data_IF_689709845815
#
_entry.id   IF_689709845815
#
_cell.length_a   1.000
_cell.length_b   1.000
_cell.length_c   1.000
_cell.angle_alpha   90.00
_cell.angle_beta   90.00
_cell.angle_gamma   90.00
#
_symmetry.space_group_name_H-M   'P 1'
#
loop_
_entity.id
_entity.type
_entity.pdbx_description
1 polymer ?
#
# COMPACT_ATOMS: atom_id res chain seq x y z
N UNK A 1 15.68 -25.79 -4.45
CA UNK A 1 15.52 -26.01 -5.89
C UNK A 1 16.01 -24.17 -6.20
N UNK A 2 16.47 -24.14 -7.17
CA UNK A 2 16.70 -22.50 -7.96
C UNK A 2 15.79 -21.77 -8.63
N UNK A 3 15.43 -20.98 -8.50
CA UNK A 3 14.16 -20.26 -8.69
C UNK A 3 14.50 -19.07 -9.75
N UNK A 4 13.27 -18.78 -10.94
CA UNK A 4 13.59 -17.89 -11.93
C UNK A 4 12.31 -16.97 -11.25
N UNK A 5 12.50 -15.50 -11.73
CA UNK A 5 11.51 -14.57 -11.11
C UNK A 5 11.30 -13.79 -12.04
N UNK A 6 10.00 -13.11 -12.25
CA UNK A 6 9.35 -12.40 -13.48
C UNK A 6 8.67 -11.26 -12.51
N UNK A 7 8.65 -9.97 -12.44
CA UNK A 7 7.71 -8.99 -12.34
C UNK A 7 7.63 -7.79 -13.14
N UNK A 8 6.62 -7.31 -12.84
CA UNK A 8 5.88 -6.42 -13.84
C UNK A 8 5.51 -5.17 -13.15
N UNK A 9 6.28 -4.12 -13.18
CA UNK A 9 6.33 -2.72 -13.06
C UNK A 9 6.97 -2.11 -11.72
N UNK A 10 8.39 -1.71 -12.65
CA UNK A 10 9.55 -1.15 -11.62
C UNK A 10 9.21 0.14 -11.10
N UNK A 11 8.25 -0.01 -9.88
CA UNK A 11 8.17 1.19 -8.85
C UNK A 11 8.87 0.81 -7.57
N UNK A 12 9.15 1.65 -6.21
CA UNK A 12 10.03 1.26 -5.25
C UNK A 12 9.52 -0.25 -4.37
N UNK A 13 8.49 -0.50 -4.59
CA UNK A 13 7.63 -1.68 -3.56
C UNK A 13 8.46 -3.01 -4.86
N UNK A 14 8.36 -2.69 -5.85
CA UNK A 14 9.27 -3.97 -6.64
C UNK A 14 10.14 -3.80 -6.85
N UNK A 15 11.11 -2.98 -6.79
CA UNK A 15 12.62 -2.51 -6.69
C UNK A 15 13.16 -2.77 -5.56
N UNK A 16 12.98 -2.27 -4.24
CA UNK A 16 13.24 -1.67 -3.02
C UNK A 16 12.69 -2.75 -2.10
N UNK A 17 11.70 -3.93 -2.40
CA UNK A 17 11.12 -5.14 -1.72
C UNK A 17 11.33 -6.23 -2.46
N UNK A 18 10.60 -6.44 -3.86
CA UNK A 18 10.56 -8.08 -4.23
C UNK A 18 12.11 -8.15 -4.37
N UNK A 19 12.52 -7.75 -5.77
CA UNK A 19 13.68 -7.53 -6.40
C UNK A 19 14.52 -7.97 -5.62
N UNK A 20 14.62 -6.54 -4.81
CA UNK A 20 15.87 -6.18 -3.43
C UNK A 20 16.11 -8.04 -2.73
N UNK A 21 14.84 -8.14 -2.33
CA UNK A 21 15.08 -9.57 -1.50
C UNK A 21 14.97 -10.82 -2.35
N UNK A 22 14.44 -10.60 -3.76
CA UNK A 22 14.98 -12.28 -4.15
C UNK A 22 16.20 -12.17 -4.70
N UNK A 23 16.93 -11.04 -4.78
CA UNK A 23 18.74 -11.15 -4.78
C UNK A 23 18.92 -11.09 -3.98
N UNK A 24 18.92 -10.55 -2.77
CA UNK A 24 19.38 -10.97 -1.17
C UNK A 24 19.63 -12.41 -0.96
N UNK A 25 18.07 -13.32 -0.96
CA UNK A 25 18.17 -14.53 -1.30
C UNK A 25 19.01 -15.38 -1.45
N UNK A 26 19.72 -14.70 -2.91
CA UNK A 26 20.73 -16.14 -3.33
C UNK A 26 19.91 -17.14 -3.88
N UNK A 27 18.70 -17.26 -3.86
CA UNK A 27 17.89 -18.21 -4.53
C UNK A 27 17.25 -18.62 -5.95
N UNK A 28 17.30 -17.18 -6.59
CA UNK A 28 17.34 -16.86 -7.92
C UNK A 28 18.38 -16.78 -8.64
N UNK A 29 17.64 -17.67 -10.46
CA UNK A 29 19.07 -17.56 -11.35
C UNK A 29 18.63 -16.56 -12.22
N UNK A 30 17.69 -16.18 -12.49
CA UNK A 30 17.43 -14.56 -13.74
C UNK A 30 16.18 -14.07 -12.46
N UNK A 31 16.33 -12.39 -12.24
CA UNK A 31 15.72 -11.66 -11.75
C UNK A 31 15.23 -10.80 -13.23
N UNK A 32 14.04 -10.67 -14.14
CA UNK A 32 13.49 -10.13 -14.96
C UNK A 32 12.65 -9.24 -14.24
N UNK A 33 12.33 -8.14 -15.33
CA UNK A 33 11.24 -7.00 -14.51
C UNK A 33 11.26 -6.66 -15.77
N UNK A 34 9.21 -6.51 -16.24
CA UNK A 34 8.82 -6.01 -17.07
C UNK A 34 8.26 -4.53 -16.76
N UNK A 35 9.04 -3.57 -17.29
CA UNK A 35 8.66 -1.92 -17.48
C UNK A 35 8.76 -1.42 -18.48
N UNK A 36 7.51 -0.41 -18.52
CA UNK A 36 7.33 0.01 -19.41
C UNK A 36 7.31 1.84 -20.22
N UNK A 37 8.21 1.90 -18.98
CA UNK A 37 9.06 3.59 -18.85
C UNK A 37 10.43 2.66 -20.04
N UNK A 38 10.55 3.15 -20.60
CA UNK A 38 11.62 3.17 -21.55
C UNK A 38 13.11 3.36 -21.29
N UNK A 39 13.08 4.83 -21.02
CA UNK A 39 14.11 6.06 -20.60
C UNK A 39 14.70 4.96 -19.24
N UNK A 40 13.58 4.65 -18.24
CA UNK A 40 14.15 4.19 -17.07
C UNK A 40 15.26 2.49 -17.53
N UNK A 41 14.33 2.04 -18.23
CA UNK A 41 15.03 0.53 -18.77
C UNK A 41 16.66 1.02 -19.21
N UNK A 42 16.64 1.89 -20.44
CA UNK A 42 17.75 2.17 -21.15
C UNK A 42 18.51 2.78 -19.86
N UNK A 43 18.08 3.02 -18.83
CA UNK A 43 19.44 3.62 -17.84
C UNK A 43 19.81 2.84 -17.23
N UNK A 44 18.63 1.87 -16.74
CA UNK A 44 19.57 0.92 -15.87
C UNK A 44 20.22 -0.37 -16.55
N UNK A 45 19.94 -0.67 -18.23
CA UNK A 45 20.71 -1.39 -18.80
C UNK A 45 22.30 -0.76 -19.02
N UNK A 46 22.18 0.60 -19.28
CA UNK A 46 23.59 1.16 -19.55
C UNK A 46 24.45 1.11 -18.01
N UNK A 47 23.72 1.23 -16.71
CA UNK A 47 24.07 0.68 -15.83
C UNK A 47 24.79 -0.56 -15.55
N UNK A 48 24.54 -1.81 -16.66
CA UNK A 48 24.87 -3.18 -16.33
C UNK A 48 24.01 -3.80 -15.67
N UNK A 49 22.64 -3.52 -15.46
CA UNK A 49 22.02 -4.29 -14.75
C UNK A 49 21.54 -3.62 -13.66
N UNK A 50 22.02 -2.74 -13.37
CA UNK A 50 22.42 -2.35 -11.31
C UNK A 50 20.95 -1.19 -11.38
N UNK A 51 20.88 -1.19 -10.11
CA UNK A 51 19.93 0.47 -10.01
C UNK A 51 20.23 0.36 -8.04
N UNK A 52 20.24 1.52 -8.09
CA UNK A 52 20.01 2.33 -6.28
C UNK A 52 18.68 2.24 -5.59
N UNK A 53 18.24 1.94 -4.41
CA UNK A 53 17.44 2.20 -4.12
C UNK A 53 17.71 2.70 -2.55
N UNK A 54 17.22 3.68 -2.13
CA UNK A 54 17.69 4.36 -0.71
C UNK A 54 17.21 3.94 0.05
N UNK A 55 17.33 3.49 1.64
CA UNK A 55 16.37 2.61 2.68
C UNK A 55 16.96 3.72 3.52
N UNK A 56 15.84 4.24 4.44
CA UNK A 56 15.74 5.33 5.71
C UNK A 56 15.52 4.23 6.57
N UNK A 57 16.38 3.85 7.43
CA UNK A 57 16.80 3.23 8.74
C UNK A 57 16.30 4.22 9.84
N UNK A 58 16.74 3.67 10.89
CA UNK A 58 16.64 4.34 12.72
C UNK A 58 17.38 5.71 12.45
N UNK A 59 18.72 5.50 11.92
CA UNK A 59 19.75 6.36 11.90
C UNK A 59 20.47 7.55 10.88
N UNK A 60 19.62 6.82 9.74
CA UNK A 60 20.23 7.63 8.50
C UNK A 60 19.24 6.94 7.09
N UNK A 61 19.61 7.49 6.22
CA UNK A 61 19.50 6.89 4.52
C UNK A 61 20.83 6.14 4.19
N UNK A 62 20.64 5.01 3.77
CA UNK A 62 21.53 4.15 3.30
C UNK A 62 21.09 3.90 1.67
N UNK A 63 22.19 4.01 0.85
CA UNK A 63 22.40 3.31 -1.16
C UNK A 63 22.09 2.38 -1.04
N UNK A 64 21.37 1.56 -1.36
CA UNK A 64 21.98 -0.27 -1.50
C UNK A 64 22.35 0.17 -3.50
N UNK A 65 22.67 -0.83 -3.64
CA UNK A 65 22.93 -1.18 -4.95
C UNK A 65 22.45 -2.46 -5.44
N UNK A 66 21.78 -2.94 -5.93
CA UNK A 66 20.90 -4.17 -6.50
C UNK A 66 21.24 -4.43 -8.25
N UNK A 67 22.44 -5.58 -7.93
CA UNK A 67 22.80 -6.24 -9.46
C UNK A 67 21.88 -7.33 -9.87
N UNK A 68 22.22 -7.33 -11.57
CA UNK A 68 22.09 -8.79 -11.94
C UNK A 68 20.09 -8.64 -11.83
N UNK A 69 19.85 -7.46 -12.26
CA UNK A 69 17.97 -7.31 -12.51
C UNK A 69 17.98 -7.10 -13.89
N UNK A 70 17.71 -7.28 -14.37
CA UNK A 70 17.14 -7.10 -15.67
C UNK A 70 15.90 -6.37 -16.23
N UNK A 71 15.88 -5.45 -16.92
CA UNK A 71 14.51 -4.58 -17.07
C UNK A 71 14.00 -5.02 -18.37
N UNK A 72 12.97 -4.97 -18.74
CA UNK A 72 12.61 -5.53 -20.20
C UNK A 72 11.45 -4.89 -20.58
N UNK A 73 11.03 -3.96 -21.52
CA UNK A 73 10.10 -3.04 -22.40
C UNK A 73 9.48 -4.13 -23.06
N UNK A 74 7.85 -4.35 -22.40
CA UNK A 74 7.16 -5.44 -23.67
C UNK A 74 6.78 -4.72 -24.44
N UNK A 75 6.38 -3.81 -24.98
CA UNK A 75 6.07 -2.89 -25.73
C UNK A 75 7.39 -2.96 -27.00
N UNK A 76 8.61 -3.32 -26.95
CA UNK A 76 9.85 -4.00 -27.85
C UNK A 76 9.48 -5.49 -28.08
N UNK A 77 9.14 -5.44 -29.26
CA UNK A 77 9.18 -7.12 -29.93
C UNK A 77 10.36 -7.85 -29.25
N UNK A 78 11.71 -7.64 -29.24
CA UNK A 78 12.70 -8.42 -28.84
C UNK A 78 12.69 -8.34 -27.25
N UNK A 79 12.17 -7.57 -26.29
CA UNK A 79 12.15 -7.59 -24.55
C UNK A 79 10.90 -8.52 -24.44
N UNK A 80 9.78 -8.36 -25.27
CA UNK A 80 8.99 -8.90 -24.86
C UNK A 80 8.95 -10.61 -25.36
N UNK A 81 9.82 -11.02 -26.43
CA UNK A 81 10.31 -12.32 -26.46
C UNK A 81 10.89 -12.89 -25.41
N UNK A 82 11.85 -11.86 -24.82
CA UNK A 82 12.76 -12.21 -23.62
C UNK A 82 12.03 -12.71 -22.40
N UNK A 83 10.76 -11.56 -22.12
CA UNK A 83 10.07 -11.33 -20.85
C UNK A 83 9.03 -12.96 -21.14
N UNK A 84 8.79 -13.22 -22.49
CA UNK A 84 7.41 -14.62 -22.55
C UNK A 84 8.65 -15.67 -22.07
N UNK A 85 9.62 -16.01 -22.49
CA UNK A 85 10.84 -16.86 -21.98
C UNK A 85 10.80 -16.91 -20.88
N UNK A 86 11.36 -15.74 -20.07
CA UNK A 86 11.48 -16.00 -18.80
C UNK A 86 10.02 -16.13 -18.31
N UNK A 87 8.82 -15.92 -18.24
CA UNK A 87 7.50 -15.65 -17.66
C UNK A 87 7.13 -17.49 -17.89
N UNK A 88 7.48 -18.05 -19.00
CA UNK A 88 7.54 -19.56 -18.98
C UNK A 88 8.71 -20.63 -17.81
N UNK A 89 9.74 -19.98 -17.76
CA UNK A 89 10.27 -21.16 -16.89
C UNK A 89 10.30 -20.02 -15.42
N UNK A 90 9.36 -19.10 -15.10
CA UNK A 90 9.50 -18.08 -13.59
C UNK A 90 8.75 -18.76 -12.82
N UNK A 91 9.31 -19.25 -11.58
CA UNK A 91 8.75 -19.98 -10.52
C UNK A 91 7.70 -19.10 -9.06
N UNK A 92 8.16 -18.07 -9.58
CA UNK A 92 7.46 -16.90 -8.62
C UNK A 92 7.41 -15.11 -9.20
N UNK A 93 6.50 -14.84 -9.81
CA UNK A 93 5.64 -14.21 -10.14
C UNK A 93 5.21 -12.92 -9.56
N UNK A 94 5.80 -11.67 -9.78
CA UNK A 94 5.01 -10.33 -8.93
C UNK A 94 4.44 -9.07 -9.40
N UNK A 95 3.28 -9.13 -9.42
CA UNK A 95 2.93 -7.69 -9.84
C UNK A 95 2.72 -6.30 -8.91
N UNK A 96 3.20 -5.13 -9.22
CA UNK A 96 3.03 -4.50 -8.77
C UNK A 96 3.00 -3.21 -9.00
N UNK A 97 2.01 -2.70 -9.71
CA UNK A 97 1.37 -2.08 -10.62
C UNK A 97 0.65 -0.98 -9.69
N UNK A 98 0.48 0.52 -10.27
CA UNK A 98 -0.41 1.32 -9.67
C UNK A 98 -1.63 1.08 -8.70
N UNK A 99 -2.65 -0.18 -9.38
CA UNK A 99 -3.81 -0.32 -9.81
C UNK A 99 -4.00 -1.54 -10.32
N UNK A 100 -5.33 -2.76 -9.82
CA UNK A 100 -5.66 -3.84 -10.57
C UNK A 100 -6.53 -3.04 -12.12
N UNK A 101 -6.48 -2.00 -12.01
CA UNK A 101 -7.25 -1.61 -13.75
C UNK A 101 -6.13 -1.75 -14.66
N UNK A 102 -4.82 -1.89 -14.45
CA UNK A 102 -3.84 -1.86 -15.29
C UNK A 102 -3.48 -3.02 -15.82
N UNK A 103 -3.99 -4.15 -15.23
CA UNK A 103 -3.92 -5.94 -15.73
C UNK A 103 -4.32 -5.96 -17.02
N UNK A 104 -4.92 -5.52 -17.69
CA UNK A 104 -5.43 -5.43 -18.87
C UNK A 104 -5.00 -4.22 -19.69
N UNK A 105 -4.65 -3.69 -19.38
CA UNK A 105 -4.03 -2.10 -19.70
C UNK A 105 -2.99 -3.05 -21.09
N UNK A 106 -2.65 -2.27 -22.28
CA UNK A 106 -1.83 -2.98 -23.29
C UNK A 106 -2.45 -3.74 -24.37
N UNK A 107 -3.64 -4.70 -24.22
CA UNK A 107 -4.48 -5.37 -24.99
C UNK A 107 -3.16 -7.01 -25.26
N UNK A 108 -2.74 -7.18 -26.42
CA UNK A 108 -1.99 -8.44 -25.95
C UNK A 108 -0.67 -8.39 -25.15
N UNK A 109 -0.25 -7.21 -25.04
CA UNK A 109 0.88 -6.67 -24.21
C UNK A 109 1.09 -6.25 -22.73
N UNK A 110 -0.76 -6.87 -22.51
CA UNK A 110 -0.64 -6.68 -21.07
C UNK A 110 -0.38 -7.26 -20.29
N UNK A 111 -0.61 -7.02 -18.87
CA UNK A 111 -0.05 -7.98 -17.70
C UNK A 111 -0.78 -9.16 -17.71
N UNK A 112 -1.83 -9.33 -17.27
CA UNK A 112 -2.94 -10.33 -17.91
C UNK A 112 -2.41 -11.68 -19.16
N UNK A 113 -2.38 -10.67 -20.55
CA UNK A 113 -1.93 -11.51 -21.91
C UNK A 113 -0.79 -12.36 -21.55
N UNK A 114 0.77 -11.56 -20.92
CA UNK A 114 1.51 -11.96 -20.78
C UNK A 114 1.75 -13.25 -19.79
N UNK A 115 0.48 -13.27 -19.01
CA UNK A 115 1.03 -14.49 -18.08
C UNK A 115 -0.16 -15.50 -18.72
N UNK A 116 -1.06 -15.23 -19.14
CA UNK A 116 -2.26 -15.97 -19.61
C UNK A 116 -1.38 -17.05 -20.96
N UNK A 117 -0.07 -16.75 -21.54
CA UNK A 117 0.70 -17.46 -22.61
C UNK A 117 0.93 -18.57 -21.71
N UNK A 118 2.39 -18.03 -20.46
CA UNK A 118 3.12 -18.57 -19.68
C UNK A 118 1.77 -19.99 -18.92
N UNK A 119 0.86 -20.01 -18.65
CA UNK A 119 0.06 -20.40 -18.05
C UNK A 119 -0.36 -21.53 -18.57
N UNK A 120 -0.65 -21.37 -19.97
CA UNK A 120 -0.99 -22.70 -20.88
C UNK A 120 0.49 -23.81 -20.99
N UNK A 121 1.28 -23.35 -21.06
CA UNK A 121 2.49 -24.58 -21.03
C UNK A 121 2.33 -25.13 -19.82
N UNK A 122 1.73 -26.82 -19.98
CA UNK A 122 2.01 -27.64 -19.12
C UNK A 122 3.15 -28.25 -18.58
N UNK A 123 4.20 -28.24 -19.15
CA UNK A 123 5.68 -28.77 -18.74
C UNK A 123 6.27 -27.63 -18.15
N UNK A 124 5.51 -26.13 -17.91
CA UNK A 124 5.97 -25.69 -17.06
C UNK A 124 6.49 -25.68 -15.40
N UNK A 125 7.49 -25.42 -14.89
CA UNK A 125 7.18 -25.28 -13.30
C UNK A 125 6.12 -24.68 -13.03
N UNK A 126 5.38 -25.17 -11.71
CA UNK A 126 4.91 -25.07 -11.19
C UNK A 126 5.23 -23.27 -10.34
N UNK A 127 4.59 -22.54 -10.31
CA UNK A 127 4.45 -20.92 -9.76
C UNK A 127 3.35 -20.37 -9.25
N UNK A 128 3.85 -19.55 -8.43
CA UNK A 128 3.38 -18.48 -7.64
C UNK A 128 3.30 -17.28 -8.36
N UNK A 129 2.11 -16.61 -8.28
CA UNK A 129 1.63 -15.52 -8.59
C UNK A 129 1.47 -14.37 -7.15
N UNK A 130 2.56 -13.12 -6.99
CA UNK A 130 2.24 -11.91 -5.62
C UNK A 130 1.75 -11.19 -6.28
N UNK A 131 0.22 -10.72 -5.84
CA UNK A 131 -0.31 -9.35 -5.95
C UNK A 131 0.19 -8.26 -5.32
N UNK A 132 0.77 -6.96 -5.65
CA UNK A 132 0.99 -5.95 -4.47
C UNK A 132 0.56 -5.02 -4.53
N UNK A 133 -0.52 -4.86 -5.39
CA UNK A 133 -1.83 -4.14 -5.59
C UNK A 133 -2.23 -3.70 -4.53
N UNK A 134 -2.65 -2.22 -3.98
CA UNK A 134 -3.45 -2.17 -2.65
C UNK A 134 -4.88 -2.21 -3.20
N UNK A 135 -5.53 -2.90 -2.96
CA UNK A 135 -6.35 -4.04 -3.30
C UNK A 135 -6.60 -5.70 -2.71
N UNK A 136 -7.55 -5.62 -2.01
CA UNK A 136 -7.90 -6.62 -1.40
C UNK A 136 -8.39 -8.44 -2.08
N UNK A 137 -8.38 -7.71 -2.92
CA UNK A 137 -8.68 -8.81 -4.36
C UNK A 137 -8.00 -8.76 -5.43
N UNK A 138 -6.93 -8.38 -5.37
CA UNK A 138 -5.82 -8.42 -6.63
C UNK A 138 -5.68 -9.58 -7.09
N UNK A 139 -5.44 -10.65 -6.13
CA UNK A 139 -5.11 -12.30 -6.91
C UNK A 139 -6.21 -12.76 -7.77
N UNK A 140 -7.27 -12.57 -7.19
CA UNK A 140 -8.53 -13.01 -7.87
C UNK A 140 -9.09 -12.04 -8.89
N UNK A 141 -8.75 -10.98 -8.70
CA UNK A 141 -8.59 -10.40 -10.18
C UNK A 141 -7.99 -10.49 -11.67
N UNK A 142 -6.74 -11.10 -11.01
CA UNK A 142 -5.54 -11.25 -12.04
C UNK A 142 -5.92 -12.27 -12.28
N UNK A 143 -6.20 -12.86 -11.70
CA UNK A 143 -6.70 -14.58 -12.34
C UNK A 143 -7.62 -14.95 -12.97
N UNK A 144 -8.62 -14.03 -12.72
CA UNK A 144 -9.90 -13.90 -13.57
C UNK A 144 -9.69 -13.42 -14.76
N UNK A 145 -8.57 -12.35 -14.88
CA UNK A 145 -8.39 -11.67 -16.45
C UNK A 145 -7.45 -12.57 -17.49
N UNK A 146 -6.34 -13.48 -16.31
CA UNK A 146 -5.29 -14.47 -17.03
C UNK A 146 -6.35 -15.31 -17.59
N UNK A 147 -7.23 -15.99 -16.74
CA UNK A 147 -8.16 -16.89 -17.20
C UNK A 147 -9.18 -16.32 -18.71
N UNK A 148 -9.60 -15.22 -18.71
CA UNK A 148 -10.42 -14.52 -19.99
C UNK A 148 -9.32 -14.62 -21.14
N UNK A 149 -8.16 -13.98 -20.62
CA UNK A 149 -7.07 -13.73 -21.95
C UNK A 149 -6.79 -15.41 -22.33
N UNK A 150 -6.37 -16.23 -21.52
CA UNK A 150 -6.27 -17.71 -22.51
C UNK A 150 -7.22 -18.09 -22.61
N UNK A 151 -8.80 -18.17 -23.00
CA UNK A 151 -9.51 -18.54 -23.02
C UNK A 151 -10.05 -19.70 -21.88
N UNK A 152 -9.64 -19.58 -20.94
CA UNK A 152 -9.98 -20.65 -20.07
C UNK A 152 -8.76 -21.69 -19.85
N UNK A 153 -7.60 -22.14 -20.95
CA UNK A 153 -6.60 -22.70 -21.32
C UNK A 153 -5.15 -22.73 -20.13
N UNK A 154 -5.63 -22.78 -18.83
CA UNK A 154 -4.97 -22.87 -18.00
C UNK A 154 -4.80 -24.77 -17.22
N UNK A 155 -3.07 -24.87 -17.66
CA UNK A 155 -2.80 -25.89 -17.93
C UNK A 155 -0.88 -26.09 -17.06
N UNK A 156 -0.86 -25.04 -16.44
CA UNK A 156 0.42 -25.03 -15.72
C UNK A 156 -0.10 -25.03 -13.78
N UNK A 157 0.56 -25.87 -13.41
CA UNK A 157 -0.28 -25.57 -12.41
C UNK A 157 0.60 -24.01 -11.24
N UNK A 158 -0.79 -22.86 -11.12
CA UNK A 158 -0.27 -22.19 -10.54
C UNK A 158 -1.62 -21.44 -9.70
N UNK A 159 -0.92 -20.33 -8.68
CA UNK A 159 -1.62 -20.07 -7.98
C UNK A 159 -1.39 -18.58 -7.36
N UNK A 160 -2.29 -17.86 -7.51
CA UNK A 160 -1.99 -16.02 -7.50
C UNK A 160 -2.98 -16.08 -6.21
N UNK A 161 -2.02 -15.43 -5.44
CA UNK A 161 -1.77 -14.67 -4.24
C UNK A 161 -1.60 -12.86 -3.74
N UNK A 162 -2.87 -12.97 -2.89
CA UNK A 162 -2.69 -11.73 -1.91
C UNK A 162 -1.75 -11.37 -1.79
N UNK A 163 -1.11 -10.40 -1.41
CA UNK A 163 -0.29 -9.88 -0.14
C UNK A 163 -0.87 -8.68 0.61
N UNK A 164 -0.72 -8.72 1.78
CA UNK A 164 -0.42 -7.48 2.69
C UNK A 164 0.90 -7.07 2.73
N UNK A 165 1.10 -5.57 2.30
CA UNK A 165 2.38 -4.91 2.00
C UNK A 165 2.14 -3.76 3.05
N UNK A 166 3.07 -3.56 4.44
CA UNK A 166 2.96 -2.25 5.17
C UNK A 166 3.89 -1.15 5.22
N UNK A 167 5.26 -1.91 3.76
CA UNK A 167 5.93 -1.11 3.51
C UNK A 167 5.76 0.19 3.19
N UNK A 168 6.57 1.46 3.46
CA UNK A 168 5.99 2.87 2.96
C UNK A 168 7.60 3.29 2.12
N UNK A 169 7.04 4.27 0.78
CA UNK A 169 7.83 4.19 -0.04
C UNK A 169 7.41 5.00 -0.77
N UNK A 170 8.24 5.90 -1.37
CA UNK A 170 8.49 7.47 -2.35
C UNK A 170 9.13 7.24 -2.95
N UNK A 171 9.06 7.88 -4.20
CA UNK A 171 9.29 8.01 -5.39
C UNK A 171 9.90 9.73 -5.78
N UNK A 172 10.88 10.06 -5.90
CA UNK A 172 11.62 11.13 -5.47
C UNK A 172 11.89 11.67 -6.97
N UNK A 173 11.42 12.91 -7.50
CA UNK A 173 12.00 14.09 -9.02
C UNK A 173 12.36 14.94 -8.79
N UNK A 174 12.51 15.75 -7.74
CA UNK A 174 12.96 16.41 -7.33
C UNK A 174 14.54 16.94 -7.26
N UNK A 175 15.41 17.25 -8.24
CA UNK A 175 16.52 16.82 -7.99
C UNK A 175 17.12 18.21 -6.90
N UNK A 176 16.58 19.18 -6.77
CA UNK A 176 17.18 20.07 -5.89
C UNK A 176 16.94 18.91 -4.10
N UNK A 177 15.80 18.49 -4.03
CA UNK A 177 15.06 17.16 -2.83
C UNK A 177 16.38 16.60 -2.61
N UNK A 178 16.46 15.92 -3.91
CA UNK A 178 17.26 14.54 -3.94
C UNK A 178 18.78 14.72 -3.40
N UNK A 179 19.48 15.91 -4.28
CA UNK A 179 20.79 16.01 -3.67
C UNK A 179 21.12 16.98 -2.43
N UNK A 180 19.82 17.36 -1.77
CA UNK A 180 19.88 17.91 -0.13
C UNK A 180 19.69 16.66 1.04
N UNK A 181 19.45 15.71 0.28
CA UNK A 181 18.95 14.41 1.25
C UNK A 181 20.00 13.66 1.02
N UNK A 182 21.06 13.93 0.05
CA UNK A 182 22.01 12.67 0.08
C UNK A 182 21.31 11.88 -1.05
N UNK A 183 20.28 11.35 -2.05
CA UNK A 183 19.32 10.13 -2.40
C UNK A 183 20.60 10.18 -3.77
N UNK A 184 20.79 8.74 -3.78
CA UNK A 184 21.28 7.93 -4.94
C UNK A 184 20.10 7.94 -6.13
N UNK A 185 20.61 8.36 -7.52
CA UNK A 185 19.51 8.13 -7.96
C UNK A 185 19.34 6.65 -8.54
N UNK A 186 18.33 6.39 -9.23
CA UNK A 186 17.84 4.88 -9.67
C UNK A 186 19.27 4.18 -10.76
N UNK A 187 19.70 4.95 -11.55
CA UNK A 187 20.33 4.66 -12.33
C UNK A 187 21.67 6.47 -12.38
N UNK A 188 22.65 6.40 -12.41
CA UNK A 188 23.71 7.53 -13.08
C UNK A 188 22.84 8.34 -14.18
N UNK A 189 22.74 9.85 -13.40
CA UNK A 189 21.89 10.51 -14.52
C UNK A 189 20.86 10.59 -14.68
N UNK A 190 19.92 9.93 -13.84
CA UNK A 190 18.64 9.53 -14.40
C UNK A 190 17.71 10.55 -12.86
N UNK A 191 16.71 10.93 -13.67
CA UNK A 191 15.81 12.33 -12.89
C UNK A 191 15.41 11.66 -11.93
N UNK A 192 15.29 10.34 -10.88
CA UNK A 192 14.58 9.88 -10.17
C UNK A 192 15.52 8.92 -9.56
N UNK A 193 14.72 9.18 -8.11
CA UNK A 193 15.47 8.17 -6.96
C UNK A 193 13.96 7.30 -6.23
N UNK A 194 14.80 6.51 -6.08
CA UNK A 194 13.35 5.62 -4.88
C UNK A 194 14.03 5.69 -3.41
N UNK A 195 13.09 5.95 -2.89
CA UNK A 195 12.98 6.13 -1.35
C UNK A 195 12.18 4.78 -0.53
N UNK A 196 13.04 4.21 0.02
CA UNK A 196 12.23 3.38 0.74
C UNK A 196 12.46 3.01 2.54
N UNK A 197 11.66 2.39 3.23
CA UNK A 197 11.75 2.30 4.60
C UNK A 197 12.70 0.91 4.92
N UNK A 198 13.33 0.26 5.95
CA UNK A 198 13.77 -0.55 5.96
C UNK A 198 13.17 -1.56 5.91
N UNK A 199 12.09 -1.74 6.96
CA UNK A 199 10.83 -2.89 7.12
C UNK A 199 10.84 -3.67 5.47
N UNK A 200 10.54 -4.97 6.12
CA UNK A 200 10.78 -5.80 4.63
C UNK A 200 9.98 -7.15 5.24
N UNK A 201 8.64 -7.32 5.88
CA UNK A 201 8.04 -7.89 6.25
C UNK A 201 6.22 -8.32 5.61
N UNK A 202 6.28 -9.13 4.75
CA UNK A 202 4.85 -9.17 3.99
C UNK A 202 4.24 -10.43 4.30
N UNK A 203 3.08 -10.26 4.59
CA UNK A 203 2.50 -11.33 4.79
C UNK A 203 1.85 -11.77 3.69
N UNK A 204 1.29 -13.03 3.73
CA UNK A 204 1.09 -13.50 2.05
C UNK A 204 -0.41 -14.97 1.93
N UNK A 205 -1.17 -14.63 1.05
CA UNK A 205 -1.93 -16.03 1.27
C UNK A 205 -1.09 -17.22 1.34
N UNK A 206 -1.69 -17.89 1.62
CA UNK A 206 -1.37 -19.62 2.19
C UNK A 206 -0.56 -20.44 0.76
N UNK A 207 0.43 -20.66 0.37
CA UNK A 207 0.96 -21.56 -0.54
C UNK A 207 0.43 -22.84 -0.54
N UNK A 208 -0.50 -23.00 -1.67
CA UNK A 208 -1.22 -24.45 -1.55
C UNK A 208 -0.77 -25.63 -2.50
N UNK A 209 0.45 -24.91 -3.89
CA UNK A 209 0.46 -25.54 -4.21
C UNK A 209 2.20 -26.95 -3.74
N UNK A 210 1.45 -28.05 -3.48
CA UNK A 210 2.09 -29.25 -3.02
C UNK A 210 3.98 -28.93 -3.32
N UNK A 211 4.78 -28.98 -2.35
CA UNK A 211 6.06 -29.25 -2.49
C UNK A 211 6.77 -27.86 -3.00
N UNK A 212 5.55 -26.64 -3.56
CA UNK A 212 6.40 -25.68 -3.63
C UNK A 212 7.09 -24.84 -2.43
N UNK A 213 8.09 -24.07 -2.52
CA UNK A 213 8.72 -23.48 -1.72
C UNK A 213 9.19 -22.17 -1.89
N UNK A 214 9.03 -21.17 -1.39
CA UNK A 214 9.62 -19.88 -2.35
C UNK A 214 11.07 -19.74 -1.89
N UNK A 215 11.22 -18.70 -3.23
CA UNK A 215 12.50 -17.97 -2.70
C UNK A 215 12.92 -17.09 -1.98
N UNK A 216 11.78 -16.07 -1.88
CA UNK A 216 11.80 -15.26 -0.94
C UNK A 216 11.44 -15.43 0.71
N UNK A 217 12.57 -14.68 1.60
CA UNK A 217 12.20 -15.56 2.68
C UNK A 217 11.27 -14.55 4.13
N UNK A 218 11.00 -13.41 2.98
CA UNK A 218 10.53 -12.44 4.05
C UNK A 218 9.32 -12.28 4.08
N UNK A 219 8.65 -13.72 3.26
CA UNK A 219 7.42 -14.21 3.38
C UNK A 219 7.00 -14.58 4.73
N UNK A 220 5.33 -14.24 5.48
CA UNK A 220 4.62 -14.77 6.32
C UNK A 220 3.49 -15.64 5.97
N UNK A 221 2.98 -17.07 5.71
CA UNK A 221 2.00 -17.47 5.44
C UNK A 221 0.59 -17.01 6.21
N UNK A 222 -0.32 -16.61 5.63
CA UNK A 222 -1.37 -16.54 6.82
C UNK A 222 -2.70 -17.26 5.56
N UNK A 223 -3.81 -18.02 6.60
CA UNK A 223 -5.08 -19.06 5.97
C UNK A 223 -6.15 -18.04 5.29
N UNK A 224 -5.80 -17.13 6.33
CA UNK A 224 -7.05 -15.56 5.71
C UNK A 224 -6.07 -14.29 6.30
N UNK A 225 -5.90 -13.58 4.85
CA UNK A 225 -5.35 -12.41 4.74
C UNK A 225 -6.29 -11.30 5.10
N UNK A 226 -7.71 -11.29 4.79
CA UNK A 226 -8.88 -10.41 5.23
C UNK A 226 -8.39 -9.94 6.76
N UNK A 227 -8.66 -10.39 8.16
CA UNK A 227 -8.19 -9.82 8.94
C UNK A 227 -7.05 -8.54 9.09
N UNK A 228 -6.05 -9.45 8.74
CA UNK A 228 -4.66 -8.32 8.03
C UNK A 228 -4.54 -7.10 7.17
N UNK A 229 -4.94 -7.63 6.15
CA UNK A 229 -5.95 -6.25 5.25
C UNK A 229 -6.54 -5.56 6.21
N UNK A 230 -7.42 -5.72 6.86
CA UNK A 230 -8.46 -4.97 7.51
C UNK A 230 -7.65 -4.34 9.05
N UNK A 231 -6.80 -4.72 9.48
CA UNK A 231 -5.24 -4.08 10.25
C UNK A 231 -4.87 -3.49 9.74
N UNK A 232 -4.48 -3.59 8.49
CA UNK A 232 -3.64 -2.57 8.04
C UNK A 232 -4.72 -1.55 7.28
N UNK A 233 -5.68 -1.39 7.17
CA UNK A 233 -6.75 -0.41 6.93
C UNK A 233 -6.92 0.61 7.92
N UNK A 234 -7.36 -0.16 8.70
CA UNK A 234 -8.15 0.56 9.89
C UNK A 234 -7.30 0.80 11.10
N UNK A 235 -6.22 -0.11 10.86
CA UNK A 235 -5.31 0.51 11.69
C UNK A 235 -4.07 1.53 11.02
N UNK A 236 -3.03 0.58 10.50
CA UNK A 236 -1.60 1.66 9.64
C UNK A 236 -2.53 2.46 9.31
N UNK A 237 -2.79 2.50 7.48
CA UNK A 237 -3.33 3.72 6.97
C UNK A 237 -4.74 4.30 7.50
N UNK A 238 -5.29 4.25 8.54
CA UNK A 238 -6.30 5.02 9.28
C UNK A 238 -5.74 6.55 10.26
N UNK A 239 -4.71 5.38 10.51
CA UNK A 239 -3.18 6.71 11.56
C UNK A 239 -2.67 7.55 11.08
N UNK A 240 -2.24 6.60 9.95
CA UNK A 240 -1.09 7.77 8.90
C UNK A 240 -2.16 8.53 8.26
N UNK A 241 -3.49 8.69 7.96
CA UNK A 241 -4.29 9.47 7.50
C UNK A 241 -4.90 10.86 8.67
N UNK A 242 -5.37 9.91 9.75
CA UNK A 242 -5.44 10.97 11.03
C UNK A 242 -4.38 11.56 11.39
N UNK A 243 -3.08 11.40 11.64
CA UNK A 243 -2.01 12.27 11.85
C UNK A 243 -1.70 13.03 10.76
N UNK A 244 -1.97 12.84 9.26
CA UNK A 244 -1.95 13.49 7.74
C UNK A 244 -2.80 14.75 7.82
N UNK A 245 -4.14 14.44 8.48
CA UNK A 245 -5.11 15.59 8.45
C UNK A 245 -5.15 16.42 9.61
N UNK A 246 -4.51 16.18 10.80
CA UNK A 246 -4.07 16.74 12.17
C UNK A 246 -3.07 17.29 11.81
N UNK A 247 -1.98 17.44 11.55
CA UNK A 247 -0.64 17.72 10.97
C UNK A 247 -1.15 18.70 9.99
N UNK A 248 -1.61 19.16 9.06
CA UNK A 248 -2.29 19.65 8.10
C UNK A 248 -2.88 20.78 8.83
N UNK A 249 -3.34 20.65 9.85
CA UNK A 249 -4.25 21.68 10.47
C UNK A 249 -3.30 22.46 11.22
N UNK A 250 -1.86 21.60 11.58
CA UNK A 250 -1.37 22.31 12.48
C UNK A 250 0.14 23.17 11.91
N UNK A 251 0.07 23.11 10.53
CA UNK A 251 0.52 23.89 9.33
C UNK A 251 1.96 22.86 9.38
N UNK A 252 2.01 21.37 9.51
CA UNK A 252 3.18 20.59 9.50
C UNK A 252 3.56 20.08 8.16
N UNK A 253 4.83 20.29 7.61
CA UNK A 253 4.56 20.38 6.02
C UNK A 253 5.66 18.85 6.03
N UNK A 254 5.68 17.96 6.45
CA UNK A 254 6.42 16.70 7.06
C UNK A 254 5.65 15.59 7.90
N UNK A 255 5.52 14.49 7.90
CA UNK A 255 4.86 13.93 9.01
C UNK A 255 6.02 13.63 10.35
N UNK A 256 7.02 14.05 9.70
CA UNK A 256 8.30 13.76 10.95
C UNK A 256 8.25 14.96 11.91
N UNK A 257 7.80 16.55 11.74
CA UNK A 257 7.48 17.60 12.68
C UNK A 257 6.41 16.62 13.54
N UNK A 258 5.30 15.99 13.53
CA UNK A 258 4.41 15.32 14.14
C UNK A 258 4.97 15.28 15.39
N UNK A 259 6.43 14.77 15.54
CA UNK A 259 7.29 14.53 16.60
C UNK A 259 7.08 15.51 17.67
N UNK A 260 6.79 16.88 17.30
CA UNK A 260 7.18 18.28 17.70
C UNK A 260 5.55 18.42 18.76
N UNK A 261 4.67 17.63 18.35
CA UNK A 261 3.26 17.44 18.71
C UNK A 261 3.10 16.67 20.04
N UNK A 262 3.20 16.55 21.26
CA UNK A 262 3.16 15.04 22.16
C UNK A 262 1.46 14.95 22.24
N UNK A 263 0.90 16.00 22.28
CA UNK A 263 -0.54 15.80 22.12
C UNK A 263 -1.58 15.05 20.92
N UNK A 264 -0.59 15.61 19.69
CA UNK A 264 -1.34 14.57 18.74
C UNK A 264 -0.97 13.41 18.13
N UNK A 265 0.74 13.14 18.83
CA UNK A 265 0.95 12.05 18.93
C UNK A 265 0.04 10.93 20.31
N UNK A 266 -0.14 11.46 21.23
CA UNK A 266 -0.84 10.46 22.40
C UNK A 266 -2.60 10.58 21.85
N UNK A 267 -2.79 11.42 20.84
CA UNK A 267 -4.19 11.35 20.25
C UNK A 267 -3.78 9.64 19.48
N UNK A 268 -3.23 9.88 18.87
CA UNK A 268 -3.13 8.98 17.54
C UNK A 268 -2.87 7.28 18.35
N UNK A 269 -2.14 7.58 19.24
CA UNK A 269 -1.94 6.48 19.87
C UNK A 269 -3.01 6.06 20.29
N UNK A 270 -3.49 6.43 21.16
CA UNK A 270 -4.81 6.46 22.03
C UNK A 270 -6.15 5.74 20.83
N UNK A 271 -6.22 6.16 19.63
CA UNK A 271 -7.27 6.39 18.11
C UNK A 271 -6.36 4.60 17.96
N UNK A 272 -5.47 4.09 17.48
CA UNK A 272 -4.75 3.01 17.31
C UNK A 272 -5.07 1.88 18.16
N UNK A 273 -4.69 2.29 19.45
CA UNK A 273 -4.38 1.25 20.51
C UNK A 273 -5.73 0.78 21.44
N UNK A 274 -5.91 1.89 21.57
CA UNK A 274 -7.53 1.81 22.80
C UNK A 274 -8.62 1.56 21.89
N UNK A 275 -8.93 2.52 20.35
CA UNK A 275 -10.23 2.85 19.77
C UNK A 275 -10.10 1.16 18.33
N UNK A 276 -9.30 1.65 17.18
CA UNK A 276 -9.38 0.89 16.45
C UNK A 276 -8.85 -0.20 16.58
N UNK A 277 -7.65 -0.55 17.36
CA UNK A 277 -7.07 -1.49 18.02
C UNK A 277 -7.85 -2.68 18.83
N UNK A 278 -8.59 -2.37 19.82
CA UNK A 278 -9.29 -3.20 20.14
C UNK A 278 -10.66 -3.36 19.99
N UNK A 279 -10.91 -2.64 18.84
CA UNK A 279 -12.40 -3.21 18.18
C UNK A 279 -11.33 -4.60 17.57
N UNK A 280 -10.20 -4.13 16.21
CA UNK A 280 -9.84 -5.35 15.50
C UNK A 280 -9.51 -6.64 16.43
N UNK A 281 -8.81 -6.49 17.97
CA UNK A 281 -8.78 -7.52 18.76
C UNK A 281 -10.45 -8.28 19.19
N UNK A 282 -11.43 -7.73 19.06
CA UNK A 282 -12.37 -7.85 19.86
C UNK A 282 -13.53 -8.93 18.08
N UNK A 283 -12.70 -7.94 16.90
CA UNK A 283 -13.51 -8.74 15.90
C UNK A 283 -12.63 -10.08 15.46
N UNK A 284 -11.46 -10.15 15.80
CA UNK A 284 -10.53 -11.16 14.97
C UNK A 284 -9.80 -11.71 16.10
N UNK A 285 -9.70 -11.45 17.38
CA UNK A 285 -9.40 -12.49 18.68
C UNK A 285 -8.77 -13.97 18.31
N UNK A 286 -10.04 -14.15 18.13
CA UNK A 286 -10.64 -15.92 17.74
C UNK A 286 -9.90 -16.74 17.00
N UNK A 287 -8.78 -15.97 15.85
CA UNK A 287 -8.09 -16.51 15.39
C UNK A 287 -6.26 -16.80 16.33
N UNK A 288 -6.67 -16.40 17.02
CA UNK A 288 -4.94 -17.04 17.96
C UNK A 288 -3.88 -16.51 17.48
N UNK A 289 -4.00 -15.42 16.41
CA UNK A 289 -2.57 -15.06 15.90
C UNK A 289 -1.91 -13.38 16.69
N UNK A 290 -1.09 -13.71 16.73
CA UNK A 290 0.10 -12.48 17.97
C UNK A 290 -0.83 -10.78 17.21
N UNK A 291 -1.14 -11.32 16.17
CA UNK A 291 -1.19 -9.27 15.97
C UNK A 291 -2.61 -9.28 16.56
N UNK A 292 -3.37 -9.98 16.87
CA UNK A 292 -4.80 -9.72 17.26
C UNK A 292 -4.81 -10.08 18.78
N UNK A 293 -3.73 -9.83 19.63
CA UNK A 293 -3.63 -10.13 21.65
C UNK A 293 -3.68 -8.26 21.67
N UNK A 294 -3.77 -7.87 22.96
CA UNK A 294 -3.44 -6.94 23.81
C UNK A 294 -1.79 -6.55 23.46
N UNK A 295 -0.92 -7.27 23.57
CA UNK A 295 0.53 -7.34 23.27
C UNK A 295 1.22 -6.74 21.97
N UNK A 296 0.26 -8.19 21.38
CA UNK A 296 0.93 -7.98 19.46
C UNK A 296 0.69 -6.56 19.22
N UNK A 297 -0.71 -6.63 19.30
CA UNK A 297 -1.59 -4.92 18.65
C UNK A 297 -0.59 -3.70 19.18
N UNK A 298 -0.72 -3.67 20.58
CA UNK A 298 0.81 -2.15 20.81
C UNK A 298 1.82 -2.69 20.31
N UNK A 299 2.31 -3.37 20.28
CA UNK A 299 3.63 -3.32 19.48
C UNK A 299 3.62 -3.10 18.11
N UNK A 300 2.89 -3.36 17.47
CA UNK A 300 2.40 -3.04 16.65
C UNK A 300 2.15 -1.72 15.75
N UNK A 301 1.49 -1.33 16.79
CA UNK A 301 1.12 0.55 16.37
C UNK A 301 2.44 1.10 17.13
N UNK A 302 2.96 1.11 18.02
CA UNK A 302 4.31 1.67 19.15
C UNK A 302 5.28 1.46 17.54
N UNK A 303 5.76 0.69 16.60
CA UNK A 303 6.50 0.53 15.80
C UNK A 303 5.72 1.39 14.44
N UNK A 304 4.71 1.03 14.38
CA UNK A 304 4.18 2.12 13.13
C UNK A 304 4.44 3.64 13.51
N UNK A 305 3.71 3.80 14.78
CA UNK A 305 3.66 4.87 15.15
C UNK A 305 5.40 5.71 15.10
N UNK A 306 6.49 5.31 14.93
CA UNK A 306 7.52 5.29 15.03
C UNK A 306 7.84 5.56 13.25
N UNK A 307 7.53 4.31 12.64
CA UNK A 307 7.79 4.35 11.30
C UNK A 307 6.92 5.48 10.52
N UNK A 308 5.87 5.72 10.85
CA UNK A 308 5.07 6.90 9.91
C UNK A 308 5.91 8.09 10.37
N UNK A 309 6.42 8.37 11.65
CA UNK A 309 6.93 9.90 11.80
C UNK A 309 8.64 9.86 11.76
N UNK A 310 9.37 9.01 11.02
CA UNK A 310 10.73 8.83 10.66
C UNK A 310 10.82 10.00 9.92
N UNK A 311 11.92 10.47 10.21
CA UNK A 311 12.32 12.19 9.82
C UNK A 311 13.38 11.48 8.38
N UNK A 312 13.80 10.15 8.43
CA UNK A 312 14.64 10.05 7.27
C UNK A 312 13.61 9.27 6.21
N UNK A 313 13.00 8.72 6.44
CA UNK A 313 11.78 8.70 5.47
C UNK A 313 10.97 10.26 4.52
N UNK A 314 10.67 11.03 5.91
CA UNK A 314 10.50 12.16 5.77
C UNK A 314 8.98 12.42 4.65
N UNK A 315 7.94 11.58 5.19
CA UNK A 315 6.85 11.80 4.21
C UNK A 315 6.03 12.99 4.12
N UNK A 316 5.83 13.40 3.02
CA UNK A 316 5.25 14.87 3.08
C UNK A 316 3.79 14.81 3.56
N UNK A 317 3.27 15.41 4.70
CA UNK A 317 1.81 15.70 4.98
C UNK A 317 0.54 16.14 3.85
N UNK A 318 1.27 16.80 2.60
CA UNK A 318 0.63 16.89 1.51
C UNK A 318 0.50 15.58 0.91
N UNK A 319 1.33 14.83 0.72
CA UNK A 319 0.73 12.98 0.04
C UNK A 319 -0.67 12.32 0.77
N UNK A 320 0.12 12.61 2.29
CA UNK A 320 -0.53 11.42 2.72
C UNK A 320 -2.57 12.50 2.44
N UNK A 321 -2.66 13.56 2.96
CA UNK A 321 -3.96 13.95 2.72
C UNK A 321 -4.55 14.35 1.42
N UNK A 322 -3.88 13.85 0.35
CA UNK A 322 -4.53 13.48 -1.34
C UNK A 322 -5.91 12.88 -1.03
N UNK A 323 -6.18 13.47 -1.92
CA UNK A 323 -7.44 12.37 -2.29
C UNK A 323 -8.50 12.17 -0.86
N UNK A 324 -9.06 13.26 -0.36
CA UNK A 324 -9.52 13.22 1.13
C UNK A 324 -11.22 12.60 0.31
N UNK A 325 -11.71 12.72 -0.78
CA UNK A 325 -13.51 12.05 -0.87
C UNK A 325 -13.34 10.86 -0.79
N UNK A 326 -11.89 10.06 -1.55
CA UNK A 326 -11.78 8.27 -1.31
C UNK A 326 -11.55 7.89 0.10
N UNK A 327 -10.65 8.70 0.77
CA UNK A 327 -10.37 8.41 2.34
C UNK A 327 -11.86 8.30 2.80
N UNK A 328 -12.45 9.67 2.91
CA UNK A 328 -13.31 10.02 3.81
C UNK A 328 -14.88 8.95 3.46
N UNK A 329 -14.73 7.95 2.67
CA UNK A 329 -15.86 6.55 2.33
C UNK A 329 -16.03 5.88 3.17
N UNK A 330 -17.11 5.24 2.93
CA UNK A 330 -17.87 4.30 4.48
C UNK A 330 -16.84 3.87 4.61
N UNK A 331 -16.34 2.72 3.67
CA UNK A 331 -15.70 1.68 4.05
C UNK A 331 -14.35 1.60 4.41
N UNK A 332 -13.96 3.07 4.03
CA UNK A 332 -11.95 3.38 3.46
C UNK A 332 -11.66 3.81 5.19
N UNK A 333 -10.56 3.86 5.08
CA UNK A 333 -9.59 4.37 6.46
C UNK A 333 -10.10 5.78 7.37
N UNK A 334 -11.35 6.15 7.11
CA UNK A 334 -11.53 7.37 7.86
C UNK A 334 -12.97 6.66 8.93
N UNK A 335 -13.64 6.25 8.14
CA UNK A 335 -15.16 6.01 8.77
C UNK A 335 -14.96 4.57 8.92
N UNK A 336 -14.37 3.66 8.21
CA UNK A 336 -14.32 2.18 8.20
C UNK A 336 -14.11 1.94 9.88
N UNK A 337 -12.94 2.48 10.26
CA UNK A 337 -12.54 1.98 11.76
C UNK A 337 -13.29 2.74 12.70
N UNK A 338 -14.34 3.66 12.25
CA UNK A 338 -15.09 4.49 13.81
C UNK A 338 -16.18 3.39 13.19
N UNK A 339 -16.55 2.96 12.30
CA UNK A 339 -17.55 1.83 12.29
C UNK A 339 -17.47 0.86 13.17
N UNK A 340 -16.57 -0.28 12.70
CA UNK A 340 -15.75 -0.95 13.19
C UNK A 340 -16.05 -0.84 15.12
N UNK A 341 -15.21 0.43 15.12
CA UNK A 341 -15.46 0.70 16.84
C UNK A 341 -16.74 0.64 17.50
N UNK A 342 -18.10 1.15 16.79
CA UNK A 342 -19.08 1.29 16.91
C UNK A 342 -20.09 -0.10 17.48
N UNK A 343 -19.63 -1.22 16.41
CA UNK A 343 -20.23 -2.26 16.07
C UNK A 343 -19.70 -2.79 17.22
N UNK A 344 -18.41 -2.88 17.69
CA UNK A 344 -17.71 -4.01 18.60
C UNK A 344 -18.21 -2.80 20.31
N UNK A 345 -18.69 -1.63 20.15
CA UNK A 345 -19.26 -0.99 21.46
C UNK A 345 -17.90 0.06 22.04
N UNK A 346 -17.32 0.61 21.11
CA UNK A 346 -16.26 1.54 21.63
C UNK A 346 -16.60 2.84 21.18
N UNK A 347 -16.79 3.44 21.37
CA UNK A 347 -16.76 5.45 21.25
C UNK A 347 -15.09 5.68 20.69
N UNK A 348 -15.47 5.81 19.26
CA UNK A 348 -14.16 6.16 18.85
C UNK A 348 -13.76 7.68 18.86
N UNK A 349 -13.48 8.60 19.75
CA UNK A 349 -13.55 10.09 19.80
C UNK A 349 -11.98 10.44 19.35
N UNK A 350 -11.19 9.95 18.92
CA UNK A 350 -9.82 10.08 19.09
C UNK A 350 -9.86 10.00 17.21
N UNK A 351 -10.62 9.00 16.89
CA UNK A 351 -10.41 8.73 15.29
C UNK A 351 -11.68 9.42 14.81
N UNK A 352 -12.45 10.09 15.73
CA UNK A 352 -13.38 11.20 14.94
C UNK A 352 -12.59 12.84 14.72
N UNK A 353 -11.78 12.87 15.98
CA UNK A 353 -10.80 14.00 16.14
C UNK A 353 -10.39 14.25 14.46
N UNK A 354 -9.72 13.23 14.45
CA UNK A 354 -9.23 12.66 12.09
C UNK A 354 -10.19 13.01 11.38
N UNK A 355 -11.44 12.36 11.62
CA UNK A 355 -12.61 12.35 10.78
C UNK A 355 -13.08 14.23 10.67
N UNK A 356 -13.31 14.71 11.68
CA UNK A 356 -13.38 16.26 11.74
C UNK A 356 -12.10 16.75 11.00
N UNK A 357 -10.85 16.80 11.53
CA UNK A 357 -9.99 17.66 10.61
C UNK A 357 -9.97 17.04 9.13
N UNK A 358 -10.54 15.25 8.38
CA UNK A 358 -10.15 15.10 7.35
C UNK A 358 -11.54 15.41 6.57
N UNK A 359 -12.45 16.30 6.98
CA UNK A 359 -14.07 16.98 6.09
C UNK A 359 -13.43 18.48 6.43
N UNK A 360 -12.80 18.92 7.02
CA UNK A 360 -12.11 20.17 6.72
C UNK A 360 -10.97 20.23 5.54
N UNK A 361 -10.40 18.99 5.72
CA UNK A 361 -9.42 18.72 4.28
C UNK A 361 -10.12 18.94 2.91
N UNK A 362 -11.68 18.28 3.14
CA UNK A 362 -12.12 17.90 2.07
C UNK A 362 -12.87 19.54 1.47
N UNK A 363 -13.45 20.13 2.37
CA UNK A 363 -14.08 21.46 2.62
C UNK A 363 -12.81 22.39 2.04
N UNK A 364 -12.10 22.52 2.04
CA UNK A 364 -10.63 23.20 1.40
C UNK A 364 -10.24 22.43 -0.22
N UNK A 365 -10.40 21.16 -0.27
CA UNK A 365 -9.71 20.98 -1.57
C UNK A 365 -10.28 21.70 -2.79
N UNK A 366 -9.84 22.21 -3.65
CA UNK A 366 -10.40 23.04 -4.66
C UNK A 366 -10.53 22.25 -5.83
N UNK A 367 -10.12 20.66 -5.69
CA UNK A 367 -10.18 19.90 -7.01
C UNK A 367 -11.63 18.63 -6.56
N UNK A 368 -12.76 18.77 -5.50
CA UNK A 368 -13.33 18.43 -5.24
C UNK A 368 -14.94 19.04 -5.34
N UNK A 369 -15.70 18.91 -6.69
CA UNK A 369 -16.84 19.74 -6.62
C UNK A 369 -17.91 19.37 -6.03
N UNK A 370 -18.84 19.91 -6.56
CA UNK A 370 -20.62 19.26 -5.83
C UNK A 370 -20.44 19.01 -4.38
N UNK A 371 -20.00 19.85 -3.45
CA UNK A 371 -20.61 19.22 -2.18
C UNK A 371 -21.50 19.68 -1.49
N UNK A 372 -22.01 19.71 -0.63
CA UNK A 372 -23.21 20.05 -0.54
C UNK A 372 -23.67 21.05 0.92
N UNK A 373 -22.07 21.51 0.83
CA UNK A 373 -21.29 22.02 2.18
C UNK A 373 -20.55 23.13 1.93
N UNK A 374 -20.55 24.33 1.87
CA UNK A 374 -19.47 25.38 1.38
C UNK A 374 -18.57 25.61 1.57
N UNK A 375 -17.13 25.52 1.15
CA UNK A 375 -15.59 25.84 1.59
C UNK A 375 -15.47 26.58 2.91
N UNK A 376 -16.46 27.86 3.15
CA UNK A 376 -16.04 28.64 4.18
C UNK A 376 -16.35 27.71 5.31
N UNK A 377 -17.17 26.51 5.44
CA UNK A 377 -17.86 26.27 6.44
C UNK A 377 -16.47 25.36 6.60
N UNK A 378 -15.42 25.38 6.38
CA UNK A 378 -14.42 24.56 6.77
C UNK A 378 -13.26 25.50 7.88
N UNK A 379 -13.41 26.67 8.13
CA UNK A 379 -13.41 27.32 9.59
C UNK A 379 -14.42 27.48 10.75
N UNK A 380 -15.14 27.08 10.60
CA UNK A 380 -16.12 26.57 12.06
C UNK A 380 -16.62 24.64 12.23
N UNK A 381 -17.60 24.79 13.36
CA UNK A 381 -18.10 23.93 13.60
C UNK A 381 -19.43 23.78 12.84
N UNK A 382 -19.51 22.34 12.18
CA UNK A 382 -20.60 22.00 10.98
C UNK A 382 -21.73 21.45 11.92
N UNK A 383 -22.96 22.10 11.60
CA UNK A 383 -24.54 21.25 11.81
C UNK A 383 -24.73 19.93 11.34
N UNK A 384 -25.36 19.69 12.88
CA UNK A 384 -25.53 18.07 12.21
C UNK A 384 -26.31 17.79 10.67
N UNK A 385 -26.85 19.12 10.43
CA UNK A 385 -27.45 18.72 8.93
C UNK A 385 -26.72 18.97 7.86
N UNK A 386 -25.83 19.71 7.93
CA UNK A 386 -24.31 19.73 7.08
C UNK A 386 -24.00 18.07 7.29
N UNK A 387 -23.29 17.51 8.60
CA UNK A 387 -22.77 16.98 8.34
C UNK A 387 -23.70 15.18 8.04
N UNK A 388 -24.46 15.35 8.19
CA UNK A 388 -25.53 13.97 7.38
C UNK A 388 -25.30 14.59 6.03
N UNK A 389 -25.53 15.63 5.57
CA UNK A 389 -25.31 15.99 3.91
C UNK A 389 -23.99 15.48 3.04
N UNK A 390 -22.97 15.61 4.06
CA UNK A 390 -21.62 15.43 3.64
C UNK A 390 -21.77 13.91 3.09
N UNK A 391 -22.05 13.13 4.44
CA UNK A 391 -22.19 11.81 4.48
C UNK A 391 -22.56 11.15 3.59
N UNK A 392 -23.99 11.40 3.48
CA UNK A 392 -24.89 11.13 2.28
C UNK A 392 -24.13 10.91 0.74
N UNK A 393 -23.68 12.39 0.50
CA UNK A 393 -22.69 12.60 -0.71
C UNK A 393 -21.54 11.94 -0.48
N UNK A 394 -20.35 11.79 0.52
CA UNK A 394 -19.65 10.91 0.78
C UNK A 394 -20.12 9.37 0.49
N UNK A 395 -20.83 8.49 0.74
CA UNK A 395 -21.60 7.43 1.20
C UNK A 395 -22.12 6.89 -0.16
N UNK A 396 -23.19 7.65 -0.71
CA UNK A 396 -24.28 7.57 -1.73
C UNK A 396 -24.60 6.23 -1.37
N UNK A 397 -24.68 5.00 -2.24
CA UNK A 397 -25.59 4.19 -1.64
C UNK A 397 -25.16 3.24 -0.53
N UNK A 398 -23.98 3.88 0.04
CA UNK A 398 -23.53 2.62 1.47
C UNK A 398 -24.45 3.89 2.55
N UNK A 399 -24.93 4.95 2.57
CA UNK A 399 -25.24 5.44 3.24
C UNK A 399 -26.56 5.14 3.88
N UNK A 400 -26.25 5.20 5.23
CA UNK A 400 -27.62 4.34 6.49
C UNK A 400 -28.06 5.18 7.30
N UNK A 401 -29.18 5.83 7.67
CA UNK A 401 -29.14 6.89 7.73
C UNK A 401 -29.44 6.79 9.80
N UNK A 402 -29.31 5.97 10.43
CA UNK A 402 -29.55 5.52 11.76
C UNK A 402 -27.89 5.42 11.96
N UNK A 403 -27.25 4.66 11.30
CA UNK A 403 -25.47 4.82 11.47
C UNK A 403 -25.02 6.55 11.42
N UNK A 404 -25.34 7.23 10.28
CA UNK A 404 -24.92 8.38 10.16
C UNK A 404 -25.67 9.02 11.20
N UNK A 405 -26.67 8.97 11.90
CA UNK A 405 -26.77 10.09 13.15
C UNK A 405 -25.79 9.55 14.05
N UNK A 406 -25.34 8.44 14.50
CA UNK A 406 -24.65 8.20 15.30
C UNK A 406 -23.18 8.70 15.00
N UNK A 407 -22.75 8.46 13.94
CA UNK A 407 -21.43 9.18 13.47
C UNK A 407 -21.67 10.98 13.52
N UNK A 408 -22.75 11.45 13.14
CA UNK A 408 -23.01 13.12 13.25
C UNK A 408 -22.48 13.39 15.19
N UNK A 409 -23.62 12.79 15.68
CA UNK A 409 -23.65 13.22 17.46
C UNK A 409 -21.99 12.90 17.88
N UNK A 410 -21.56 11.76 17.45
CA UNK A 410 -20.01 11.68 17.65
C UNK A 410 -18.54 12.77 17.15
N UNK A 411 -19.35 13.29 15.56
CA UNK A 411 -18.62 14.61 14.94
C UNK A 411 -18.58 15.48 15.76
N UNK A 412 -20.04 16.07 16.83
CA UNK A 412 -20.26 17.25 17.22
C UNK A 412 -20.38 17.04 19.20
N UNK A 413 -19.50 16.05 18.98
CA UNK A 413 -19.30 15.53 20.44
C UNK A 413 -17.40 16.61 20.75
N UNK A 414 -17.76 17.26 21.82
CA UNK A 414 -16.69 18.32 22.46
C UNK A 414 -15.14 17.23 21.88
N UNK A 415 -13.98 17.82 21.31
CA UNK A 415 -12.69 16.99 21.12
C UNK A 415 -12.13 16.55 22.32
N UNK A 416 -11.33 15.45 22.23
CA UNK A 416 -10.86 14.39 23.47
C UNK A 416 -9.23 15.68 23.96
N UNK A 417 -9.88 15.77 25.36
CA UNK A 417 -8.48 16.54 25.86
C UNK A 417 -9.39 17.82 26.14
N UNK A 418 -10.51 18.71 25.88
CA UNK A 418 -10.81 19.87 26.52
C UNK A 418 -11.80 19.69 27.45
#
# INVERSE_FOLDING_TARGET
>A
MRHDFAGFGFGPIQSGLFAAEARASGQFTDIVISEVDAELVAAVRRNGDRYAVNVAGRDGVEARVVEGVRLLNPRDPGDRALLEAQLAKATEIVTSLPSVTIFKAGGRDSVAALIARAVQEEAAPAAVVYTAENNNHAAEILERDVREASGGAVRRRVQFLNTVIGKMSQVMTDAAEMKARGLAPIAPGFPRAFLVEEFNHILVSKIGLAGFRPGIEVFEEKGDLLPFEEAKLYGHNAIHTLLGFLGQERGCASMARLRDFPDLMELARTAFIDEAGAALIRRHGALQDRLFTVEGFRAYAEELLSRMTNPWLDDAVARIVRDPLRKLGYADRVFGPIRLCLEQGIEPRCLAAGARAGIRSLLRDPTVADLPVAAEAAARELTGAELTALLQRLWGADFHPVEAERIVRLLQAPAYGR
#
